data_IF_887414454220
#
_entry.id   IF_887414454220
#
_cell.length_a   1.000
_cell.length_b   1.000
_cell.length_c   1.000
_cell.angle_alpha   90.00
_cell.angle_beta   90.00
_cell.angle_gamma   90.00
#
_symmetry.space_group_name_H-M   'P 1'
#
loop_
_entity.id
_entity.type
_entity.pdbx_description
1 polymer ?
2 polymer ?
3 water ?
#
loop_
_entity_poly.entity_id
_entity_poly.type
_entity_poly.pdbx_seq_one_letter_code
_entity_poly.pdbx_strand_id
2 'polyribonucleotide' 'GGGGUUUUGGUUUUCCCC' ?
#
# COMPACT_ATOMS: atom_id res chain seq x y z
N UNK A 42 -11.66 -15.64 -25.56
CA UNK A 42 -10.35 -16.19 -25.93
C UNK A 42 -10.27 -16.33 -27.45
N UNK A 43 -10.44 -17.55 -27.96
CA UNK A 43 -10.59 -17.78 -29.40
C UNK A 43 -12.06 -18.08 -29.71
N UNK A 44 -12.61 -17.73 -30.88
CA UNK A 44 -12.02 -16.98 -32.01
C UNK A 44 -10.68 -17.46 -32.59
N UNK A 46 -13.92 -16.30 -36.29
CA UNK A 46 -12.90 -15.92 -37.24
C UNK A 46 -12.47 -14.46 -37.14
N UNK A 47 -12.37 -13.97 -35.92
CA UNK A 47 -12.14 -12.55 -35.65
C UNK A 47 -10.70 -12.36 -35.17
N UNK A 48 -9.94 -11.55 -35.89
CA UNK A 48 -8.53 -11.35 -35.56
C UNK A 48 -8.42 -10.38 -34.40
N UNK A 49 -7.75 -10.74 -33.31
CA UNK A 49 -7.60 -9.81 -32.18
C UNK A 49 -6.91 -8.52 -32.59
N UNK A 50 -7.27 -7.45 -31.90
CA UNK A 50 -6.58 -6.17 -32.01
C UNK A 50 -5.49 -6.11 -30.93
N UNK A 51 -4.59 -5.15 -31.08
CA UNK A 51 -3.66 -4.88 -29.98
C UNK A 51 -4.43 -4.44 -28.73
N UNK A 52 -5.57 -3.77 -28.91
CA UNK A 52 -6.40 -3.42 -27.74
C UNK A 52 -6.81 -4.66 -26.97
N UNK A 53 -7.01 -5.78 -27.67
CA UNK A 53 -7.46 -7.01 -27.05
C UNK A 53 -6.38 -7.60 -26.14
N UNK A 54 -5.15 -7.70 -26.65
CA UNK A 54 -4.05 -8.20 -25.82
C UNK A 54 -3.76 -7.26 -24.65
N UNK A 55 -3.88 -5.95 -24.85
CA UNK A 55 -3.58 -5.02 -23.76
C UNK A 55 -4.55 -5.19 -22.61
N UNK A 56 -5.83 -5.44 -22.90
CA UNK A 56 -6.79 -5.65 -21.82
C UNK A 56 -6.45 -6.89 -21.02
N UNK A 57 -6.24 -8.03 -21.71
CA UNK A 57 -5.85 -9.25 -21.02
C UNK A 57 -4.54 -9.08 -20.25
N UNK A 58 -3.55 -8.43 -20.86
CA UNK A 58 -2.30 -8.16 -20.15
C UNK A 58 -2.56 -7.29 -18.94
N UNK A 59 -3.43 -6.28 -19.07
CA UNK A 59 -3.80 -5.50 -17.91
C UNK A 59 -4.38 -6.40 -16.81
N UNK A 60 -5.40 -7.19 -17.14
CA UNK A 60 -6.00 -8.05 -16.15
C UNK A 60 -4.99 -9.02 -15.53
N UNK A 61 -4.13 -9.60 -16.35
CA UNK A 61 -3.12 -10.51 -15.83
C UNK A 61 -2.19 -9.80 -14.85
N UNK A 62 -1.67 -8.64 -15.24
CA UNK A 62 -0.71 -7.93 -14.39
C UNK A 62 -1.31 -7.56 -13.06
N UNK A 63 -2.53 -7.03 -13.09
CA UNK A 63 -3.19 -6.67 -11.84
C UNK A 63 -3.56 -7.88 -11.00
N UNK A 64 -3.56 -9.08 -11.58
CA UNK A 64 -3.71 -10.31 -10.80
C UNK A 64 -2.37 -10.92 -10.41
N UNK A 65 -1.28 -10.15 -10.47
CA UNK A 65 0.03 -10.62 -10.10
C UNK A 65 0.66 -11.54 -11.12
N UNK A 66 -0.16 -12.06 -12.04
CA UNK A 66 0.23 -13.10 -12.99
C UNK A 66 1.20 -12.57 -14.03
N UNK A 67 2.31 -11.98 -13.59
CA UNK A 67 3.18 -11.27 -14.52
C UNK A 67 3.84 -12.21 -15.52
N UNK A 68 4.28 -13.38 -15.05
CA UNK A 68 4.81 -14.37 -15.97
C UNK A 68 3.77 -14.74 -17.02
N UNK A 69 2.54 -15.03 -16.60
CA UNK A 69 1.48 -15.27 -17.58
C UNK A 69 1.18 -14.00 -18.38
N UNK A 70 1.25 -12.83 -17.75
CA UNK A 70 1.07 -11.58 -18.47
C UNK A 70 2.13 -11.39 -19.55
N UNK A 71 3.30 -12.00 -19.40
CA UNK A 71 4.40 -11.80 -20.34
C UNK A 71 4.39 -12.78 -21.51
N UNK A 72 3.90 -14.01 -21.31
CA UNK A 72 3.76 -14.93 -22.44
C UNK A 72 2.77 -14.40 -23.48
N UNK A 73 1.72 -13.70 -23.03
CA UNK A 73 0.83 -13.00 -23.96
C UNK A 73 1.60 -12.01 -24.81
N UNK A 74 2.53 -11.28 -24.19
CA UNK A 74 3.37 -10.35 -24.95
C UNK A 74 4.10 -11.08 -26.07
N UNK A 75 4.65 -12.26 -25.78
CA UNK A 75 5.38 -13.00 -26.82
C UNK A 75 4.43 -13.54 -27.87
N UNK A 76 3.28 -14.06 -27.47
CA UNK A 76 2.35 -14.63 -28.42
C UNK A 76 1.94 -13.60 -29.47
N UNK A 77 1.78 -12.34 -29.08
CA UNK A 77 1.18 -11.36 -29.99
C UNK A 77 2.17 -10.90 -31.06
N UNK A 78 3.47 -10.83 -30.76
CA UNK A 78 4.42 -10.58 -31.83
C UNK A 78 4.43 -11.75 -32.81
N UNK A 79 4.34 -12.98 -32.30
CA UNK A 79 4.37 -14.17 -33.15
C UNK A 79 3.23 -14.18 -34.15
N UNK A 80 2.14 -13.48 -33.88
CA UNK A 80 1.09 -13.32 -34.87
C UNK A 80 1.30 -12.11 -35.76
N UNK A 81 2.32 -11.30 -35.50
CA UNK A 81 2.55 -10.09 -36.25
C UNK A 81 1.78 -8.90 -35.74
N UNK A 82 1.44 -8.88 -34.45
CA UNK A 82 0.65 -7.82 -33.83
C UNK A 82 1.57 -7.05 -32.90
N UNK A 83 1.80 -5.79 -33.22
CA UNK A 83 2.84 -5.03 -32.56
C UNK A 83 2.37 -4.54 -31.20
N UNK A 84 3.02 -4.93 -30.11
CA UNK A 84 2.84 -4.21 -28.85
C UNK A 84 3.07 -2.72 -29.05
N UNK A 85 2.19 -1.92 -28.46
CA UNK A 85 2.25 -0.47 -28.62
C UNK A 85 2.72 0.16 -27.31
N UNK A 86 2.55 1.49 -27.20
CA UNK A 86 3.02 2.20 -26.02
C UNK A 86 2.20 1.80 -24.80
N UNK A 87 0.89 1.58 -25.01
CA UNK A 87 0.03 1.14 -23.91
C UNK A 87 0.43 -0.24 -23.44
N UNK A 88 0.82 -1.11 -24.38
CA UNK A 88 1.31 -2.43 -24.01
C UNK A 88 2.51 -2.31 -23.05
N UNK A 89 3.49 -1.49 -23.39
CA UNK A 89 4.65 -1.35 -22.51
C UNK A 89 4.27 -0.69 -21.20
N UNK A 90 3.38 0.31 -21.25
CA UNK A 90 3.00 0.99 -20.02
C UNK A 90 2.28 0.05 -19.06
N UNK A 91 1.49 -0.88 -19.58
CA UNK A 91 0.78 -1.85 -18.74
C UNK A 91 1.77 -2.78 -18.05
N UNK A 92 2.65 -3.42 -18.83
CA UNK A 92 3.66 -4.29 -18.25
C UNK A 92 4.59 -3.54 -17.31
N UNK A 93 4.96 -2.31 -17.64
CA UNK A 93 5.82 -1.54 -16.73
C UNK A 93 5.13 -1.32 -15.40
N UNK A 94 3.85 -0.95 -15.42
CA UNK A 94 3.09 -0.77 -14.18
C UNK A 94 2.98 -2.06 -13.39
N UNK A 95 2.60 -3.16 -14.06
CA UNK A 95 2.57 -4.43 -13.39
C UNK A 95 3.91 -4.80 -12.76
N UNK A 96 5.01 -4.51 -13.47
CA UNK A 96 6.32 -4.84 -12.91
C UNK A 96 6.64 -4.01 -11.68
N UNK A 97 6.32 -2.71 -11.71
CA UNK A 97 6.63 -1.86 -10.57
C UNK A 97 5.84 -2.30 -9.35
N UNK A 98 4.52 -2.44 -9.52
CA UNK A 98 3.66 -2.77 -8.38
C UNK A 98 3.97 -4.17 -7.84
N UNK A 99 4.45 -5.07 -8.70
CA UNK A 99 4.94 -6.37 -8.25
C UNK A 99 6.35 -6.30 -7.70
N UNK A 100 6.91 -5.10 -7.51
CA UNK A 100 8.21 -4.96 -6.91
C UNK A 100 9.40 -5.24 -7.82
N UNK A 101 9.16 -5.49 -9.11
CA UNK A 101 10.23 -5.76 -10.06
C UNK A 101 10.63 -4.49 -10.81
N UNK A 102 10.95 -3.43 -10.06
CA UNK A 102 11.23 -2.14 -10.66
C UNK A 102 12.31 -2.25 -11.74
N UNK A 103 13.42 -2.93 -11.41
CA UNK A 103 14.50 -3.08 -12.37
C UNK A 103 14.02 -3.74 -13.66
N UNK A 104 13.11 -4.72 -13.55
CA UNK A 104 12.59 -5.36 -14.75
C UNK A 104 11.77 -4.37 -15.57
N UNK A 105 11.08 -3.43 -14.90
CA UNK A 105 10.31 -2.42 -15.63
C UNK A 105 11.23 -1.46 -16.35
N UNK A 106 12.31 -1.04 -15.70
CA UNK A 106 13.29 -0.17 -16.35
C UNK A 106 13.88 -0.80 -17.61
N UNK A 107 14.08 -2.12 -17.61
CA UNK A 107 14.47 -2.78 -18.86
C UNK A 107 13.42 -2.56 -19.96
N UNK A 108 12.14 -2.76 -19.64
CA UNK A 108 11.09 -2.59 -20.63
C UNK A 108 11.04 -1.17 -21.19
N UNK A 109 11.27 -0.17 -20.34
CA UNK A 109 11.43 1.20 -20.80
C UNK A 109 12.58 1.31 -21.82
N UNK A 110 13.72 0.66 -21.55
CA UNK A 110 14.79 0.67 -22.54
C UNK A 110 14.39 -0.08 -23.79
N UNK A 111 13.75 -1.24 -23.64
CA UNK A 111 13.36 -2.00 -24.82
C UNK A 111 12.45 -1.18 -25.72
N UNK A 112 11.48 -0.46 -25.16
CA UNK A 112 10.55 0.32 -25.98
C UNK A 112 11.28 1.46 -26.69
N UNK A 113 12.18 2.16 -26.00
CA UNK A 113 12.94 3.22 -26.63
C UNK A 113 13.75 2.68 -27.81
N UNK A 114 14.43 1.54 -27.60
CA UNK A 114 15.19 0.92 -28.67
C UNK A 114 14.33 0.67 -29.90
N UNK A 115 13.03 0.52 -29.72
CA UNK A 115 12.11 0.19 -30.79
C UNK A 115 11.49 1.42 -31.45
N UNK A 116 11.80 2.62 -30.97
CA UNK A 116 11.11 3.80 -31.48
C UNK A 116 9.71 3.98 -30.94
N UNK A 117 9.30 3.17 -29.97
CA UNK A 117 8.00 3.33 -29.33
C UNK A 117 8.18 4.35 -28.22
N UNK A 118 7.79 5.57 -28.49
CA UNK A 118 8.11 6.72 -27.65
C UNK A 118 7.46 6.60 -26.28
N UNK A 119 8.21 6.65 -25.19
CA UNK A 119 7.59 6.81 -23.88
C UNK A 119 6.90 8.16 -23.78
N UNK A 120 5.70 8.15 -23.21
CA UNK A 120 4.82 9.30 -23.11
C UNK A 120 4.62 9.68 -21.64
N UNK A 121 3.72 10.65 -21.42
CA UNK A 121 3.51 11.14 -20.07
C UNK A 121 3.10 10.02 -19.13
N UNK A 122 2.32 9.04 -19.63
CA UNK A 122 1.92 7.91 -18.80
C UNK A 122 3.12 7.06 -18.43
N UNK A 123 4.00 6.80 -19.39
CA UNK A 123 5.21 6.04 -19.10
C UNK A 123 5.99 6.67 -17.96
N UNK A 124 6.27 7.96 -18.05
CA UNK A 124 7.02 8.63 -17.00
C UNK A 124 6.26 8.62 -15.67
N UNK A 125 4.97 8.96 -15.69
CA UNK A 125 4.14 8.91 -14.49
C UNK A 125 4.22 7.54 -13.82
N UNK A 126 4.21 6.48 -14.61
CA UNK A 126 4.27 5.13 -14.08
C UNK A 126 5.62 4.87 -13.40
N UNK A 127 6.71 5.22 -14.07
CA UNK A 127 8.04 5.05 -13.46
C UNK A 127 8.21 5.95 -12.24
N UNK A 128 7.82 7.22 -12.34
CA UNK A 128 7.97 8.16 -11.22
C UNK A 128 7.29 7.63 -9.98
N UNK A 129 6.04 7.16 -10.10
CA UNK A 129 5.38 6.55 -8.95
C UNK A 129 6.11 5.29 -8.51
N UNK A 130 6.43 4.41 -9.47
CA UNK A 130 7.19 3.22 -9.12
C UNK A 130 8.48 3.52 -8.39
N UNK A 131 9.21 4.55 -8.83
CA UNK A 131 10.47 4.91 -8.18
C UNK A 131 10.22 5.52 -6.81
N UNK A 132 9.19 6.36 -6.68
CA UNK A 132 8.85 6.91 -5.38
C UNK A 132 8.58 5.80 -4.38
N UNK A 133 7.77 4.82 -4.76
CA UNK A 133 7.33 3.80 -3.83
C UNK A 133 8.39 2.73 -3.54
N UNK A 134 9.61 2.87 -4.05
CA UNK A 134 10.64 1.85 -3.82
C UNK A 134 11.83 2.37 -3.01
N UNK A 136 14.29 4.89 -5.62
CA UNK A 136 13.55 5.62 -4.58
C UNK A 136 13.43 7.08 -5.06
N UNK A 137 12.89 7.94 -4.19
CA UNK A 137 12.69 9.37 -4.44
C UNK A 137 13.87 10.02 -5.14
N UNK A 139 15.80 9.63 -8.12
CA UNK A 139 15.56 8.88 -9.35
C UNK A 139 14.21 9.28 -9.96
N UNK A 140 13.16 9.36 -9.13
CA UNK A 140 11.88 9.84 -9.63
C UNK A 140 11.95 11.30 -10.09
N UNK A 141 12.74 12.10 -9.38
CA UNK A 141 12.85 13.52 -9.72
C UNK A 141 13.71 13.74 -10.97
N UNK A 142 14.73 12.91 -11.19
CA UNK A 142 15.45 13.02 -12.46
C UNK A 142 14.55 12.65 -13.64
N UNK A 143 13.65 11.67 -13.48
CA UNK A 143 12.72 11.39 -14.56
C UNK A 143 11.75 12.55 -14.78
N UNK A 144 11.36 13.25 -13.70
CA UNK A 144 10.48 14.40 -13.85
C UNK A 144 11.13 15.50 -14.69
N UNK A 145 12.44 15.69 -14.55
CA UNK A 145 13.12 16.62 -15.46
C UNK A 145 13.38 15.97 -16.81
N UNK A 146 13.68 14.67 -16.85
CA UNK A 146 13.92 14.04 -18.14
C UNK A 146 12.70 14.12 -19.05
N UNK A 147 11.49 13.96 -18.49
CA UNK A 147 10.30 13.98 -19.35
C UNK A 147 10.10 15.35 -19.98
N UNK A 148 10.38 16.43 -19.22
CA UNK A 148 10.28 17.78 -19.78
C UNK A 148 11.25 17.95 -20.94
N UNK A 149 12.44 17.34 -20.83
CA UNK A 149 13.44 17.42 -21.89
C UNK A 149 13.06 16.58 -23.11
N UNK A 150 12.06 15.71 -23.02
CA UNK A 150 11.56 14.99 -24.17
C UNK A 150 10.39 15.71 -24.83
N UNK A 151 10.03 16.90 -24.36
CA UNK A 151 8.85 17.60 -24.82
C UNK A 151 7.54 17.17 -24.17
N UNK A 152 7.60 16.40 -23.09
CA UNK A 152 6.40 15.96 -22.40
C UNK A 152 6.12 16.92 -21.26
N UNK A 153 4.99 17.61 -21.33
CA UNK A 153 4.53 18.40 -20.19
C UNK A 153 4.11 17.47 -19.08
N UNK A 154 4.59 17.66 -17.85
CA UNK A 154 3.98 17.00 -16.70
C UNK A 154 2.55 17.46 -16.53
N UNK A 155 1.68 16.55 -16.13
CA UNK A 155 0.26 16.84 -15.94
C UNK A 155 -0.13 16.67 -14.48
N UNK A 156 -1.43 16.82 -14.22
CA UNK A 156 -1.97 16.76 -12.87
C UNK A 156 -1.59 15.45 -12.19
N UNK A 157 -1.55 14.34 -12.94
CA UNK A 157 -1.17 13.05 -12.36
C UNK A 157 0.31 13.06 -11.99
N UNK A 158 1.18 13.58 -12.86
CA UNK A 158 2.60 13.71 -12.52
C UNK A 158 2.77 14.50 -11.22
N UNK A 159 2.14 15.67 -11.13
CA UNK A 159 2.27 16.46 -9.91
C UNK A 159 1.70 15.72 -8.71
N UNK A 160 0.54 15.08 -8.87
CA UNK A 160 -0.03 14.32 -7.76
C UNK A 160 0.93 13.20 -7.33
N UNK A 161 1.53 12.51 -8.30
CA UNK A 161 2.43 11.41 -7.99
C UNK A 161 3.63 11.90 -7.18
N UNK A 162 4.19 13.05 -7.53
CA UNK A 162 5.39 13.54 -6.85
C UNK A 162 5.07 14.24 -5.53
N UNK A 163 3.91 14.91 -5.43
CA UNK A 163 3.52 15.51 -4.17
C UNK A 163 3.35 14.43 -3.09
N UNK A 164 2.75 13.31 -3.46
CA UNK A 164 2.63 12.19 -2.52
C UNK A 164 3.99 11.62 -2.16
N UNK A 165 4.83 11.34 -3.16
CA UNK A 165 6.17 10.86 -2.89
C UNK A 165 6.93 11.79 -1.96
N UNK A 166 6.84 13.10 -2.21
CA UNK A 166 7.57 14.03 -1.36
C UNK A 166 7.04 14.01 0.07
N UNK A 167 5.71 13.91 0.25
CA UNK A 167 5.14 13.84 1.59
C UNK A 167 5.55 12.57 2.32
N UNK A 168 5.37 11.41 1.67
CA UNK A 168 5.72 10.16 2.32
C UNK A 168 7.21 10.03 2.56
N UNK A 169 8.03 10.90 1.97
CA UNK A 169 9.47 10.96 2.18
C UNK A 169 9.85 11.99 3.22
N UNK A 170 8.87 12.54 3.93
CA UNK A 170 9.13 13.58 4.88
C UNK A 170 9.46 14.92 4.27
N UNK A 171 9.26 15.09 2.97
CA UNK A 171 9.61 16.36 2.33
C UNK A 171 8.37 17.19 2.04
N UNK A 172 7.57 17.45 3.08
CA UNK A 172 6.30 18.15 2.91
C UNK A 172 6.52 19.56 2.35
N UNK A 173 7.54 20.26 2.85
CA UNK A 173 7.86 21.58 2.30
C UNK A 173 8.09 21.50 0.80
N UNK A 174 8.78 20.44 0.35
CA UNK A 174 8.95 20.21 -1.08
C UNK A 174 7.62 19.99 -1.78
N UNK A 175 6.74 19.20 -1.17
CA UNK A 175 5.45 18.90 -1.78
C UNK A 175 4.61 20.16 -1.93
N UNK A 176 4.46 20.93 -0.85
CA UNK A 176 3.78 22.21 -0.96
C UNK A 176 4.42 23.08 -2.03
N UNK A 177 5.74 22.96 -2.21
CA UNK A 177 6.41 23.68 -3.29
C UNK A 177 5.86 23.27 -4.65
N UNK A 178 5.69 21.97 -4.89
CA UNK A 178 5.15 21.53 -6.17
C UNK A 178 3.71 21.96 -6.35
N UNK A 179 2.94 22.03 -5.26
CA UNK A 179 1.55 22.47 -5.34
C UNK A 179 1.45 23.88 -5.86
N UNK A 180 2.29 24.79 -5.35
CA UNK A 180 2.37 26.13 -5.90
C UNK A 180 2.74 26.10 -7.39
N UNK A 181 3.71 25.26 -7.75
CA UNK A 181 4.23 25.29 -9.12
C UNK A 181 3.17 24.83 -10.14
N UNK A 182 2.34 23.84 -9.78
CA UNK A 182 1.37 23.35 -10.75
C UNK A 182 0.26 24.36 -11.00
N UNK A 183 -0.09 25.19 -10.01
CA UNK A 183 -1.03 26.27 -10.26
C UNK A 183 -0.39 27.32 -11.18
N UNK A 184 0.91 27.56 -11.04
CA UNK A 184 1.63 28.41 -11.99
C UNK A 184 1.51 27.89 -13.42
N UNK A 185 1.77 26.59 -13.63
CA UNK A 185 1.66 26.01 -14.97
C UNK A 185 0.22 25.95 -15.49
N UNK A 186 -0.76 26.41 -14.72
CA UNK A 186 -2.14 26.31 -15.14
C UNK A 186 -2.74 24.93 -15.01
N UNK A 187 -2.15 24.07 -14.18
CA UNK A 187 -2.71 22.75 -13.92
C UNK A 187 -3.64 22.89 -12.72
N UNK A 188 -4.93 22.59 -12.93
CA UNK A 188 -5.92 22.79 -11.86
C UNK A 188 -5.89 21.64 -10.86
N UNK A 189 -5.53 21.87 -9.60
CA UNK A 189 -5.53 20.79 -8.60
C UNK A 189 -6.91 20.15 -8.51
N UNK A 190 -6.93 18.83 -8.33
CA UNK A 190 -8.17 18.09 -8.27
C UNK A 190 -8.37 17.49 -6.88
N UNK A 191 -9.34 16.58 -6.78
CA UNK A 191 -9.67 16.00 -5.50
C UNK A 191 -8.52 15.14 -5.00
N UNK A 192 -7.86 14.41 -5.90
CA UNK A 192 -6.66 13.66 -5.53
C UNK A 192 -5.56 14.61 -5.04
N UNK A 193 -5.39 15.77 -5.71
CA UNK A 193 -4.34 16.72 -5.32
C UNK A 193 -4.56 17.19 -3.89
N UNK A 194 -5.76 17.68 -3.59
CA UNK A 194 -6.06 18.18 -2.26
C UNK A 194 -6.06 17.05 -1.24
N UNK A 195 -6.48 15.83 -1.62
CA UNK A 195 -6.47 14.73 -0.66
C UNK A 195 -5.05 14.29 -0.32
N UNK A 196 -4.13 14.37 -1.29
CA UNK A 196 -2.74 13.99 -1.04
C UNK A 196 -2.09 14.94 -0.04
N UNK A 197 -2.38 16.24 -0.14
CA UNK A 197 -1.78 17.21 0.78
C UNK A 197 -2.43 17.14 2.16
N UNK A 198 -3.75 16.90 2.22
CA UNK A 198 -4.41 16.73 3.51
C UNK A 198 -3.80 15.55 4.26
N UNK A 199 -3.61 14.41 3.57
CA UNK A 199 -2.98 13.26 4.19
C UNK A 199 -1.60 13.63 4.73
N UNK A 200 -0.74 14.18 3.87
CA UNK A 200 0.62 14.50 4.28
C UNK A 200 0.67 15.40 5.49
N UNK A 201 -0.11 16.49 5.46
CA UNK A 201 -0.21 17.39 6.59
C UNK A 201 -0.58 16.66 7.87
N UNK A 202 -1.63 15.84 7.83
CA UNK A 202 -2.02 15.05 8.99
C UNK A 202 -0.87 14.17 9.46
N UNK A 203 -0.29 13.41 8.52
CA UNK A 203 0.75 12.48 8.92
C UNK A 203 1.98 13.22 9.45
N UNK A 204 2.18 14.48 9.04
CA UNK A 204 3.25 15.27 9.62
C UNK A 204 2.86 15.89 10.96
N UNK A 205 1.60 15.83 11.35
CA UNK A 205 1.15 16.43 12.59
C UNK A 205 0.47 17.78 12.43
N UNK A 206 0.30 18.25 11.20
CA UNK A 206 -0.33 19.55 10.94
C UNK A 206 -1.82 19.41 10.69
N UNK A 207 -2.52 18.78 11.65
CA UNK A 207 -3.92 18.43 11.46
C UNK A 207 -4.76 19.67 11.16
N UNK A 208 -4.50 20.76 11.87
CA UNK A 208 -5.32 21.95 11.66
C UNK A 208 -5.07 22.55 10.28
N UNK A 209 -3.82 22.55 9.82
CA UNK A 209 -3.56 22.94 8.44
C UNK A 209 -4.31 22.03 7.47
N UNK A 210 -4.34 20.72 7.75
CA UNK A 210 -5.14 19.80 6.93
C UNK A 210 -6.59 20.23 6.91
N UNK A 211 -7.17 20.47 8.09
CA UNK A 211 -8.56 20.92 8.17
C UNK A 211 -8.77 22.21 7.39
N UNK A 212 -7.81 23.13 7.48
CA UNK A 212 -7.90 24.38 6.71
C UNK A 212 -7.90 24.10 5.21
N UNK A 213 -6.97 23.25 4.75
CA UNK A 213 -6.86 23.02 3.30
C UNK A 213 -8.11 22.31 2.77
N UNK A 214 -8.70 21.43 3.57
CA UNK A 214 -9.97 20.83 3.19
C UNK A 214 -11.05 21.90 3.04
N UNK A 215 -11.03 22.90 3.91
CA UNK A 215 -12.03 23.97 3.82
C UNK A 215 -11.94 24.69 2.47
N UNK A 216 -10.74 25.01 2.01
CA UNK A 216 -10.62 25.72 0.74
C UNK A 216 -10.91 24.82 -0.46
N UNK A 217 -10.85 23.50 -0.28
CA UNK A 217 -11.17 22.60 -1.38
C UNK A 217 -12.66 22.65 -1.73
N UNK A 218 -13.52 22.86 -0.74
CA UNK A 218 -14.93 23.04 -1.09
C UNK A 218 -15.18 24.44 -1.65
N UNK A 219 -14.44 25.45 -1.18
CA UNK A 219 -14.53 26.79 -1.76
C UNK A 219 -14.29 26.74 -3.26
N UNK A 220 -13.22 26.09 -3.68
CA UNK A 220 -12.91 26.03 -5.12
C UNK A 220 -13.85 25.12 -5.89
N UNK A 221 -14.88 24.58 -5.24
CA UNK A 221 -15.82 23.72 -5.91
C UNK A 221 -15.30 22.34 -6.22
N UNK A 222 -14.30 21.88 -5.48
CA UNK A 222 -13.81 20.52 -5.64
C UNK A 222 -14.52 19.65 -4.62
N UNK A 223 -15.25 18.67 -5.11
CA UNK A 223 -16.11 17.88 -4.24
C UNK A 223 -15.31 16.77 -3.57
N UNK A 224 -15.22 16.75 -2.23
CA UNK A 224 -14.52 15.66 -1.56
C UNK A 224 -15.28 14.35 -1.71
N UNK A 225 -14.53 13.25 -1.75
CA UNK A 225 -15.11 11.92 -1.83
C UNK A 225 -14.80 11.15 -0.55
N UNK A 226 -15.16 9.87 -0.55
CA UNK A 226 -14.98 9.06 0.64
C UNK A 226 -13.50 8.95 1.02
N UNK A 227 -12.58 9.05 0.05
CA UNK A 227 -11.17 8.98 0.37
C UNK A 227 -10.75 10.23 1.15
N UNK A 228 -11.20 11.41 0.71
CA UNK A 228 -10.95 12.63 1.45
C UNK A 228 -11.39 12.51 2.90
N UNK A 229 -12.69 12.21 3.13
CA UNK A 229 -13.21 12.15 4.49
C UNK A 229 -12.45 11.14 5.34
N UNK A 230 -12.15 9.97 4.75
CA UNK A 230 -11.43 8.95 5.49
C UNK A 230 -10.06 9.45 5.93
N UNK A 231 -9.40 10.23 5.08
CA UNK A 231 -8.07 10.73 5.38
C UNK A 231 -8.10 11.65 6.58
N UNK A 232 -9.06 12.56 6.61
CA UNK A 232 -9.25 13.39 7.79
C UNK A 232 -9.66 12.56 8.99
N UNK A 233 -10.53 11.56 8.79
CA UNK A 233 -10.96 10.71 9.90
C UNK A 233 -9.76 9.96 10.47
N UNK A 234 -8.95 9.36 9.60
CA UNK A 234 -7.70 8.74 10.04
C UNK A 234 -6.81 9.73 10.79
N UNK A 235 -6.72 10.96 10.29
CA UNK A 235 -5.85 11.92 10.94
C UNK A 235 -6.32 12.27 12.33
N UNK A 236 -7.61 12.52 12.49
CA UNK A 236 -8.16 12.81 13.81
C UNK A 236 -7.97 11.64 14.75
N UNK A 237 -8.12 10.42 14.26
CA UNK A 237 -7.88 9.26 15.13
C UNK A 237 -6.41 9.17 15.53
N UNK A 238 -5.50 9.34 14.58
CA UNK A 238 -4.08 9.30 14.92
C UNK A 238 -3.73 10.37 15.94
N UNK A 239 -4.49 11.47 15.99
CA UNK A 239 -4.23 12.58 16.88
C UNK A 239 -5.06 12.52 18.17
N UNK A 240 -5.59 11.36 18.53
CA UNK A 240 -6.32 11.18 19.77
C UNK A 240 -7.69 11.82 19.85
N UNK A 241 -8.26 12.28 18.73
CA UNK A 241 -9.54 12.99 18.74
C UNK A 241 -10.61 12.11 18.12
N UNK A 242 -10.96 11.03 18.83
CA UNK A 242 -11.88 10.03 18.29
C UNK A 242 -13.28 10.60 18.04
N UNK A 243 -13.77 11.48 18.92
CA UNK A 243 -15.13 11.99 18.73
C UNK A 243 -15.19 13.02 17.61
N UNK A 244 -14.14 13.83 17.45
CA UNK A 244 -14.10 14.70 16.28
C UNK A 244 -14.10 13.88 15.00
N UNK A 245 -13.48 12.69 15.02
CA UNK A 245 -13.48 11.80 13.87
C UNK A 245 -14.85 11.21 13.60
N UNK A 246 -15.60 10.86 14.64
CA UNK A 246 -16.95 10.36 14.41
C UNK A 246 -17.87 11.48 13.97
N UNK A 247 -17.67 12.68 14.51
CA UNK A 247 -18.42 13.85 14.05
C UNK A 247 -18.25 14.05 12.55
N UNK A 248 -17.00 13.93 12.08
CA UNK A 248 -16.77 14.07 10.65
C UNK A 248 -17.39 12.91 9.89
N UNK A 249 -17.26 11.70 10.45
CA UNK A 249 -17.82 10.53 9.80
C UNK A 249 -19.32 10.69 9.58
N UNK A 250 -20.02 11.25 10.57
CA UNK A 250 -21.44 11.49 10.40
C UNK A 250 -21.68 12.63 9.40
N UNK A 251 -20.84 13.66 9.42
CA UNK A 251 -20.95 14.70 8.40
C UNK A 251 -20.69 14.14 7.00
N UNK A 252 -19.84 13.12 6.88
CA UNK A 252 -19.64 12.48 5.59
C UNK A 252 -20.94 11.88 5.07
N UNK A 253 -21.71 11.21 5.95
CA UNK A 253 -22.95 10.60 5.49
C UNK A 253 -24.01 11.66 5.20
N UNK A 254 -24.12 12.69 6.06
CA UNK A 254 -25.14 13.73 5.87
C UNK A 254 -24.93 14.48 4.56
N UNK A 255 -23.68 14.58 4.11
CA UNK A 255 -23.38 15.11 2.79
C UNK A 255 -23.77 14.14 1.68
N UNK A 256 -24.23 12.95 2.02
CA UNK A 256 -24.52 11.93 1.03
C UNK A 256 -23.31 11.15 0.56
N UNK A 257 -22.24 11.07 1.35
CA UNK A 257 -21.03 10.37 0.94
C UNK A 257 -20.99 9.01 1.62
N UNK A 258 -21.09 7.95 0.83
CA UNK A 258 -21.19 6.60 1.38
C UNK A 258 -19.82 6.08 1.80
N UNK A 259 -19.64 5.66 3.04
CA UNK A 259 -18.37 5.07 3.46
C UNK A 259 -18.15 3.73 2.76
N UNK A 260 -16.92 3.25 2.85
CA UNK A 260 -16.57 1.96 2.29
C UNK A 260 -15.93 1.17 3.42
N UNK A 261 -15.22 0.11 3.08
CA UNK A 261 -14.65 -0.75 4.11
C UNK A 261 -13.44 -0.08 4.76
N UNK A 262 -12.62 0.59 3.95
CA UNK A 262 -11.51 1.36 4.49
C UNK A 262 -11.99 2.33 5.55
N UNK A 263 -13.09 3.03 5.29
CA UNK A 263 -13.57 3.99 6.27
C UNK A 263 -13.81 3.32 7.62
N UNK A 264 -14.53 2.20 7.62
CA UNK A 264 -14.82 1.50 8.87
C UNK A 264 -13.55 0.90 9.46
N UNK A 265 -12.68 0.35 8.61
CA UNK A 265 -11.40 -0.15 9.08
C UNK A 265 -10.62 0.96 9.79
N UNK A 266 -10.49 2.10 9.13
CA UNK A 266 -9.95 3.29 9.79
C UNK A 266 -10.64 3.56 11.11
N UNK A 267 -11.97 3.53 11.13
CA UNK A 267 -12.67 3.86 12.36
C UNK A 267 -12.46 2.78 13.42
N UNK A 268 -12.53 1.51 13.03
CA UNK A 268 -12.28 0.43 13.97
C UNK A 268 -10.86 0.52 14.55
N UNK A 269 -9.87 0.80 13.71
CA UNK A 269 -8.50 0.93 14.20
C UNK A 269 -8.37 2.06 15.21
N UNK A 270 -9.00 3.20 14.93
CA UNK A 270 -9.04 4.26 15.93
C UNK A 270 -9.62 3.79 17.25
N UNK A 271 -10.64 2.93 17.19
CA UNK A 271 -11.28 2.45 18.41
C UNK A 271 -10.39 1.45 19.15
N UNK A 272 -9.71 0.56 18.42
CA UNK A 272 -8.80 -0.36 19.10
C UNK A 272 -7.64 0.38 19.75
N UNK A 273 -6.99 1.30 19.01
CA UNK A 273 -5.89 2.06 19.60
C UNK A 273 -6.35 2.87 20.80
N UNK A 274 -7.56 3.41 20.75
CA UNK A 274 -8.02 4.24 21.86
C UNK A 274 -8.36 3.41 23.08
N UNK A 275 -8.30 2.09 22.97
CA UNK A 275 -8.65 1.20 24.05
C UNK A 275 -10.10 0.85 24.11
N UNK A 276 -10.89 1.27 23.12
CA UNK A 276 -12.34 1.05 23.10
C UNK A 276 -12.65 -0.21 22.29
N UNK A 277 -12.24 -1.33 22.88
CA UNK A 277 -12.25 -2.62 22.17
C UNK A 277 -13.67 -3.11 21.91
N UNK A 278 -14.60 -2.78 22.82
CA UNK A 278 -15.99 -3.17 22.66
C UNK A 278 -16.69 -2.31 21.60
N UNK A 279 -16.51 -0.99 21.69
CA UNK A 279 -17.06 -0.11 20.67
C UNK A 279 -16.53 -0.47 19.28
N UNK A 280 -15.31 -1.03 19.19
CA UNK A 280 -14.81 -1.47 17.90
C UNK A 280 -15.45 -2.79 17.47
N UNK A 281 -15.83 -3.63 18.42
CA UNK A 281 -16.60 -4.82 18.05
C UNK A 281 -18.03 -4.47 17.67
N UNK A 282 -18.60 -3.45 18.30
CA UNK A 282 -19.88 -2.91 17.86
C UNK A 282 -19.81 -2.43 16.42
N UNK A 283 -18.78 -1.63 16.11
CA UNK A 283 -18.61 -1.10 14.76
C UNK A 283 -18.45 -2.20 13.72
N UNK A 284 -17.77 -3.29 14.08
CA UNK A 284 -17.65 -4.43 13.17
C UNK A 284 -19.01 -5.04 12.86
N UNK A 285 -19.93 -5.05 13.83
CA UNK A 285 -21.27 -5.56 13.59
C UNK A 285 -22.12 -4.57 12.80
N UNK A 286 -22.31 -3.37 13.35
CA UNK A 286 -23.03 -2.30 12.66
C UNK A 286 -22.61 -2.20 11.19
N UNK A 287 -21.31 -2.35 10.94
CA UNK A 287 -20.72 -2.43 9.61
C UNK A 287 -21.56 -3.26 8.64
N UNK A 288 -21.87 -4.50 9.02
CA UNK A 288 -22.63 -5.37 8.12
C UNK A 288 -24.08 -4.91 8.01
N UNK A 289 -24.67 -4.50 9.13
CA UNK A 289 -26.05 -4.01 9.15
C UNK A 289 -26.26 -2.81 8.22
N UNK A 291 -24.64 -2.29 5.03
CA UNK A 291 -24.27 -3.38 4.15
C UNK A 291 -22.86 -3.31 3.56
N UNK A 292 -21.85 -3.29 4.43
CA UNK A 292 -20.45 -3.28 4.00
C UNK A 292 -19.82 -4.62 4.37
N UNK A 293 -19.17 -5.25 3.40
CA UNK A 293 -18.48 -6.51 3.61
C UNK A 293 -17.10 -6.23 4.18
N UNK A 294 -16.83 -6.60 5.43
CA UNK A 294 -15.47 -6.51 5.95
C UNK A 294 -14.50 -7.33 5.12
N UNK A 295 -13.25 -6.88 5.10
CA UNK A 295 -12.19 -7.51 4.33
C UNK A 295 -11.11 -7.98 5.29
N UNK A 296 -9.97 -8.36 4.71
CA UNK A 296 -8.89 -8.91 5.52
C UNK A 296 -8.38 -7.86 6.49
N UNK A 297 -8.25 -6.61 6.03
CA UNK A 297 -7.70 -5.55 6.87
C UNK A 297 -8.62 -5.28 8.05
N UNK A 298 -9.94 -5.33 7.84
CA UNK A 298 -10.89 -5.35 8.94
C UNK A 298 -10.51 -6.38 9.99
N UNK A 299 -10.38 -7.64 9.56
CA UNK A 299 -10.02 -8.70 10.48
C UNK A 299 -8.63 -8.49 11.06
N UNK A 300 -7.68 -8.02 10.25
CA UNK A 300 -6.34 -7.82 10.78
C UNK A 300 -6.35 -6.80 11.89
N UNK A 301 -7.11 -5.73 11.71
CA UNK A 301 -7.14 -4.66 12.69
C UNK A 301 -7.66 -5.15 14.03
N UNK A 302 -8.80 -5.84 14.03
CA UNK A 302 -9.34 -6.39 15.28
C UNK A 302 -8.39 -7.41 15.88
N UNK A 303 -7.90 -8.34 15.05
CA UNK A 303 -6.98 -9.36 15.56
C UNK A 303 -5.81 -8.68 16.26
N UNK A 304 -5.39 -7.51 15.77
CA UNK A 304 -4.28 -6.79 16.40
C UNK A 304 -4.69 -6.14 17.71
N UNK A 305 -5.79 -5.37 17.69
CA UNK A 305 -6.33 -4.85 18.95
C UNK A 305 -6.46 -5.92 20.01
N UNK A 306 -6.95 -7.10 19.62
CA UNK A 306 -7.21 -8.16 20.60
C UNK A 306 -5.92 -8.77 21.11
N UNK A 307 -4.93 -8.97 20.22
CA UNK A 307 -3.62 -9.46 20.65
C UNK A 307 -2.99 -8.50 21.65
N UNK A 308 -2.88 -7.22 21.30
CA UNK A 308 -2.21 -6.26 22.16
C UNK A 308 -2.88 -6.16 23.53
N UNK A 309 -4.20 -6.39 23.62
CA UNK A 309 -4.89 -6.38 24.90
C UNK A 309 -4.71 -7.68 25.69
N UNK A 310 -4.19 -8.74 25.08
CA UNK A 310 -4.05 -10.01 25.73
C UNK A 310 -5.18 -10.96 25.42
N UNK A 311 -6.24 -10.48 24.77
CA UNK A 311 -7.40 -11.31 24.49
C UNK A 311 -7.10 -12.24 23.31
N UNK A 312 -6.13 -13.13 23.57
CA UNK A 312 -5.61 -14.00 22.52
C UNK A 312 -6.66 -14.97 22.00
N UNK A 313 -7.58 -15.39 22.86
CA UNK A 313 -8.63 -16.28 22.41
C UNK A 313 -9.50 -15.60 21.36
N UNK A 314 -10.11 -14.46 21.74
CA UNK A 314 -11.01 -13.77 20.82
C UNK A 314 -10.31 -13.43 19.51
N UNK A 315 -8.99 -13.20 19.54
CA UNK A 315 -8.24 -12.98 18.31
C UNK A 315 -8.21 -14.23 17.44
N UNK A 316 -7.89 -15.38 18.04
CA UNK A 316 -7.74 -16.61 17.26
C UNK A 316 -9.06 -17.07 16.68
N UNK A 317 -10.17 -16.82 17.36
CA UNK A 317 -11.45 -17.22 16.80
C UNK A 317 -11.90 -16.27 15.70
N UNK A 318 -11.44 -15.02 15.74
CA UNK A 318 -11.63 -14.11 14.62
C UNK A 318 -10.84 -14.60 13.41
N UNK A 319 -9.58 -14.95 13.64
CA UNK A 319 -8.73 -15.55 12.61
C UNK A 319 -9.39 -16.80 12.03
N UNK A 320 -10.13 -17.55 12.85
CA UNK A 320 -10.87 -18.70 12.36
C UNK A 320 -12.10 -18.27 11.56
N UNK A 321 -12.78 -17.21 12.02
CA UNK A 321 -14.02 -16.76 11.36
C UNK A 321 -13.76 -16.21 9.97
N UNK A 322 -12.66 -15.46 9.79
CA UNK A 322 -12.37 -14.88 8.48
C UNK A 322 -12.04 -15.96 7.47
N UNK A 323 -11.27 -16.98 7.89
CA UNK A 323 -10.97 -18.11 7.01
C UNK A 323 -12.27 -18.78 6.57
N UNK A 324 -13.06 -19.24 7.54
CA UNK A 324 -14.30 -19.92 7.22
C UNK A 324 -15.19 -19.05 6.33
N UNK A 325 -15.20 -17.73 6.56
CA UNK A 325 -15.93 -16.81 5.70
C UNK A 325 -15.23 -16.57 4.36
N UNK A 326 -14.27 -17.41 3.99
CA UNK A 326 -13.61 -17.28 2.72
C UNK A 326 -12.81 -16.00 2.55
N UNK A 327 -12.40 -15.38 3.64
CA UNK A 327 -11.53 -14.20 3.60
C UNK A 327 -10.12 -14.65 3.94
N UNK A 328 -9.27 -14.70 2.93
CA UNK A 328 -7.95 -15.29 3.06
C UNK A 328 -7.05 -14.42 3.94
N UNK A 329 -6.49 -14.95 5.01
CA UNK A 329 -5.48 -14.18 5.76
C UNK A 329 -4.22 -13.98 4.94
N UNK A 330 -3.78 -12.72 4.85
CA UNK A 330 -2.54 -12.39 4.16
C UNK A 330 -1.32 -12.50 5.08
N UNK A 331 -0.30 -11.71 4.81
CA UNK A 331 0.93 -11.80 5.60
C UNK A 331 0.86 -10.96 6.87
N UNK A 332 0.14 -9.83 6.85
CA UNK A 332 -0.06 -9.05 8.06
C UNK A 332 -0.82 -9.86 9.12
N UNK A 333 -1.79 -10.66 8.68
CA UNK A 333 -2.55 -11.52 9.61
C UNK A 333 -1.63 -12.38 10.44
N UNK A 334 -0.73 -13.10 9.77
CA UNK A 334 0.21 -13.94 10.49
C UNK A 334 1.25 -13.10 11.22
N UNK A 335 1.66 -11.97 10.67
CA UNK A 335 2.59 -11.10 11.38
C UNK A 335 1.98 -10.66 12.72
N UNK A 336 0.73 -10.19 12.69
CA UNK A 336 0.04 -9.74 13.88
C UNK A 336 0.00 -10.82 14.96
N UNK A 337 -0.36 -12.06 14.59
CA UNK A 337 -0.48 -13.13 15.58
C UNK A 337 0.88 -13.57 16.10
N UNK A 338 1.88 -13.65 15.22
CA UNK A 338 3.22 -14.06 15.64
C UNK A 338 3.77 -13.09 16.67
N UNK A 339 3.60 -11.78 16.44
CA UNK A 339 4.05 -10.81 17.42
C UNK A 339 3.23 -10.94 18.71
N UNK A 340 1.92 -11.07 18.56
CA UNK A 340 1.07 -11.24 19.73
C UNK A 340 1.49 -12.42 20.58
N UNK A 341 1.69 -13.58 19.95
CA UNK A 341 2.14 -14.74 20.70
C UNK A 341 3.55 -14.54 21.24
N UNK A 342 4.39 -13.77 20.54
CA UNK A 342 5.77 -13.56 20.98
C UNK A 342 5.84 -12.67 22.20
N UNK A 343 5.23 -11.47 22.14
CA UNK A 343 5.21 -10.61 23.31
C UNK A 343 4.56 -11.27 24.52
N UNK A 344 3.63 -12.21 24.31
CA UNK A 344 2.97 -12.89 25.42
C UNK A 344 3.80 -13.99 26.04
N UNK A 345 4.96 -14.31 25.46
CA UNK A 345 5.78 -15.40 25.97
C UNK A 345 5.46 -16.76 25.40
N UNK A 346 4.64 -16.85 24.36
CA UNK A 346 4.25 -18.11 23.76
C UNK A 346 4.97 -18.34 22.44
N UNK A 347 6.30 -18.42 22.49
CA UNK A 347 7.10 -18.44 21.27
C UNK A 347 6.88 -19.72 20.47
N UNK A 348 6.80 -20.86 21.16
CA UNK A 348 6.52 -22.12 20.47
C UNK A 348 5.27 -22.00 19.58
N UNK A 349 4.20 -21.41 20.13
CA UNK A 349 2.99 -21.20 19.33
C UNK A 349 3.19 -20.19 18.23
N UNK A 350 4.08 -19.22 18.44
CA UNK A 350 4.39 -18.26 17.39
C UNK A 350 5.13 -18.93 16.24
N UNK A 351 6.14 -19.74 16.57
CA UNK A 351 6.84 -20.49 15.54
C UNK A 351 5.92 -21.47 14.86
N UNK A 352 5.10 -22.19 15.65
CA UNK A 352 4.05 -23.03 15.09
C UNK A 352 3.27 -22.28 14.03
N UNK A 353 2.87 -21.04 14.34
CA UNK A 353 2.07 -20.26 13.40
C UNK A 353 2.88 -19.85 12.18
N UNK A 354 4.18 -19.63 12.36
CA UNK A 354 5.04 -19.29 11.22
C UNK A 354 5.03 -20.43 10.21
N UNK A 355 5.25 -21.66 10.70
CA UNK A 355 5.19 -22.84 9.84
C UNK A 355 3.87 -22.90 9.10
N UNK A 356 2.76 -22.84 9.84
CA UNK A 356 1.43 -22.89 9.23
C UNK A 356 1.28 -21.87 8.13
N UNK A 357 1.77 -20.64 8.35
CA UNK A 357 1.73 -19.63 7.31
C UNK A 357 2.51 -20.08 6.08
N UNK A 358 3.71 -20.61 6.29
CA UNK A 358 4.50 -21.19 5.20
C UNK A 358 3.80 -22.43 4.64
N UNK A 359 3.21 -23.25 5.51
CA UNK A 359 2.50 -24.44 5.09
C UNK A 359 1.22 -24.11 4.31
N UNK A 360 1.01 -22.83 3.97
CA UNK A 360 -0.22 -22.42 3.31
C UNK A 360 0.02 -21.43 2.17
N UNK A 361 1.27 -21.26 1.74
CA UNK A 361 1.54 -20.43 0.59
C UNK A 361 1.67 -18.96 0.85
N UNK A 362 1.50 -18.51 2.09
CA UNK A 362 1.74 -17.10 2.40
C UNK A 362 3.23 -16.90 2.60
N UNK A 363 3.81 -16.00 1.82
CA UNK A 363 5.25 -15.77 1.90
C UNK A 363 5.55 -14.82 3.06
N UNK A 364 6.44 -15.19 3.98
CA UNK A 364 6.81 -14.27 5.07
C UNK A 364 7.71 -13.15 4.56
N UNK A 365 7.41 -11.91 4.94
CA UNK A 365 8.23 -10.79 4.50
C UNK A 365 9.25 -10.41 5.55
N UNK A 366 9.68 -9.15 5.54
CA UNK A 366 10.73 -8.74 6.47
C UNK A 366 10.17 -8.51 7.88
N UNK A 367 8.94 -8.01 7.98
CA UNK A 367 8.28 -7.87 9.28
C UNK A 367 8.21 -9.21 9.99
N UNK A 368 7.78 -10.25 9.26
CA UNK A 368 7.74 -11.60 9.82
C UNK A 368 9.06 -11.93 10.50
N UNK A 369 10.17 -11.74 9.80
CA UNK A 369 11.45 -12.12 10.37
C UNK A 369 11.91 -11.15 11.44
N UNK A 370 11.72 -9.85 11.23
CA UNK A 370 12.01 -8.87 12.28
C UNK A 370 11.34 -9.25 13.59
N UNK A 371 10.06 -9.63 13.51
CA UNK A 371 9.31 -10.07 14.69
C UNK A 371 9.91 -11.34 15.30
N UNK A 372 10.11 -12.37 14.47
CA UNK A 372 10.70 -13.61 14.97
C UNK A 372 12.13 -13.37 15.44
N UNK A 373 12.93 -12.67 14.63
CA UNK A 373 14.32 -12.43 15.02
C UNK A 373 14.37 -11.75 16.38
N UNK A 374 13.63 -10.65 16.52
CA UNK A 374 13.48 -10.03 17.84
C UNK A 374 12.92 -11.01 18.85
N UNK A 375 11.97 -11.85 18.42
CA UNK A 375 11.27 -12.69 19.38
C UNK A 375 12.18 -13.63 20.13
N UNK A 376 13.24 -14.09 19.47
CA UNK A 376 14.18 -15.00 20.12
C UNK A 376 15.21 -14.19 20.91
N UNK A 377 14.80 -13.76 22.09
CA UNK A 377 15.63 -13.05 23.02
C UNK A 377 15.20 -13.62 24.36
N UNK A 380 15.97 -15.97 24.37
CA UNK A 380 17.40 -15.93 24.25
C UNK A 380 18.00 -16.92 23.29
N UNK A 381 17.20 -17.44 22.37
CA UNK A 381 17.62 -18.40 21.35
C UNK A 381 18.54 -17.68 20.35
N UNK A 382 19.78 -17.51 20.79
CA UNK A 382 20.82 -16.79 20.06
C UNK A 382 20.93 -17.28 18.63
N UNK A 383 21.35 -18.54 18.46
CA UNK A 383 21.60 -19.06 17.12
C UNK A 383 20.31 -19.17 16.33
N UNK A 384 19.22 -19.58 16.98
CA UNK A 384 17.92 -19.59 16.31
C UNK A 384 17.64 -18.24 15.67
N UNK A 385 17.76 -17.17 16.45
CA UNK A 385 17.61 -15.83 15.90
C UNK A 385 18.55 -15.63 14.71
N UNK A 386 19.85 -15.86 14.92
CA UNK A 386 20.82 -15.72 13.83
C UNK A 386 20.44 -16.61 12.66
N UNK A 387 20.03 -17.85 12.94
CA UNK A 387 19.59 -18.74 11.88
C UNK A 387 18.55 -18.07 11.00
N UNK A 388 17.48 -17.55 11.61
CA UNK A 388 16.38 -16.96 10.85
C UNK A 388 16.85 -15.82 9.97
N UNK A 389 17.95 -15.14 10.34
CA UNK A 389 18.42 -14.02 9.52
C UNK A 389 18.95 -14.51 8.17
N UNK A 390 19.76 -15.58 8.18
CA UNK A 390 20.26 -16.08 6.92
C UNK A 390 19.14 -16.66 6.07
N UNK A 391 18.11 -17.20 6.71
CA UNK A 391 17.00 -17.81 5.98
C UNK A 391 16.25 -16.78 5.15
N UNK A 392 16.06 -15.56 5.69
CA UNK A 392 15.40 -14.53 4.91
C UNK A 392 16.30 -14.01 3.80
N UNK A 393 17.62 -14.12 3.97
CA UNK A 393 18.53 -13.79 2.88
C UNK A 393 18.35 -14.77 1.74
N UNK A 394 18.41 -16.07 2.05
CA UNK A 394 18.24 -17.09 1.01
C UNK A 394 16.88 -16.98 0.36
N UNK A 395 15.84 -16.70 1.15
CA UNK A 395 14.50 -16.50 0.59
C UNK A 395 14.45 -15.29 -0.34
N UNK A 396 15.37 -14.35 -0.19
CA UNK A 396 15.40 -13.19 -1.07
C UNK A 396 14.61 -12.01 -0.53
N UNK A 397 14.81 -11.69 0.76
CA UNK A 397 14.11 -10.59 1.42
C UNK A 397 15.15 -9.57 1.88
N UNK A 398 15.05 -8.35 1.35
CA UNK A 398 15.91 -7.25 1.80
C UNK A 398 15.65 -6.93 3.27
N UNK A 399 16.67 -6.96 4.15
CA UNK A 399 16.53 -6.53 5.54
C UNK A 399 16.51 -5.00 5.67
N UNK A 401 16.46 -1.73 8.23
CA UNK A 401 17.18 -1.22 9.40
C UNK A 401 16.94 -2.03 10.67
N UNK A 402 15.68 -2.43 10.92
CA UNK A 402 15.38 -3.16 12.15
C UNK A 402 16.14 -4.47 12.19
N UNK A 403 16.08 -5.24 11.10
CA UNK A 403 16.78 -6.52 11.00
C UNK A 403 18.21 -6.43 11.51
N UNK A 404 18.99 -5.55 10.87
CA UNK A 404 20.39 -5.36 11.23
C UNK A 404 20.52 -4.94 12.68
N UNK A 405 19.71 -3.97 13.11
CA UNK A 405 19.75 -3.53 14.50
C UNK A 405 19.52 -4.71 15.44
N UNK A 406 18.54 -5.56 15.14
CA UNK A 406 18.23 -6.65 16.06
C UNK A 406 19.35 -7.69 16.08
N UNK A 407 19.91 -8.03 14.92
CA UNK A 407 20.93 -9.08 14.89
C UNK A 407 22.17 -8.64 15.66
N UNK A 408 22.59 -7.39 15.46
CA UNK A 408 23.81 -6.91 16.09
C UNK A 408 23.65 -6.86 17.61
N UNK A 409 22.54 -6.29 18.08
CA UNK A 409 22.29 -6.28 19.51
C UNK A 409 22.16 -7.69 20.05
N UNK A 410 21.81 -8.66 19.19
CA UNK A 410 21.81 -10.05 19.59
C UNK A 410 23.23 -10.61 19.62
N UNK A 411 24.01 -10.35 18.57
CA UNK A 411 25.41 -10.78 18.56
C UNK A 411 26.17 -10.24 19.76
N UNK A 412 25.98 -8.96 20.07
CA UNK A 412 26.80 -8.26 21.06
C UNK A 412 26.63 -8.87 22.45
N UNK A 413 25.43 -8.77 23.03
CA UNK A 413 25.16 -9.40 24.31
C UNK A 413 24.92 -10.91 24.11
N UNK A 414 25.96 -11.56 23.60
CA UNK A 414 25.96 -13.00 23.42
C UNK A 414 27.34 -13.58 23.81
N UNK A 418 31.58 -9.38 20.72
CA UNK A 418 31.73 -8.50 19.56
C UNK A 418 31.83 -9.31 18.26
N UNK A 419 30.69 -9.58 17.64
CA UNK A 419 30.66 -10.45 16.47
C UNK A 419 29.68 -9.94 15.41
#
# INVERSE_FOLDING_TARGET
ALLDETPLPPGSRLDVRAYTTVLHALSRAGRYERALELFAELRRQGVAPTVVTYNTLIDGLCKAGKLDEALKLFEEMVEKGIKPDVVTYNTLIDGLCKAGKLDEALKLFEEMVEKGIKPDVVTYNTLIDGLCKAGKLDEALKLFEEMVEKGIKPDVVTYNTLIDGLCKAGKLDEALKLFEEMVEKGIKPDVVTYTTLIDGLCKAGKLDEALKLFEEMVEKGIKPDVVTYTTLIDGLCKAGKLDEALKLFEEMVEKGIKPDVVTYNTLIDGLCKAGKLDEALKLFEEMVEKGIKPDVVTYNTLIDGLCKAGKLDEALKLFEEMVEKGIKPDVVTYNTLIDGLCKAGKLDEALKLFEEMVEKGIKPDVVTYNTLIDGLCKAGKLDEALKLFEEMVEKGIKPDELTYRRVVESYCRAKRFEEARGFLSEVSETDLDFDKKALEAYIEDAQFGRLEHHHHHHHH
#
